data_IF_862717459759
#
_entry.id   IF_862717459759
#
_cell.length_a   1.000
_cell.length_b   1.000
_cell.length_c   1.000
_cell.angle_alpha   90.00
_cell.angle_beta   90.00
_cell.angle_gamma   90.00
#
_symmetry.space_group_name_H-M   'P 1'
#
loop_
_entity.id
_entity.type
_entity.pdbx_description
1 polymer ?
#
# COMPACT_ATOMS: atom_id res chain seq x y z
N UNK A 1 -1.91 -6.05 -26.16
CA UNK A 1 -2.39 -5.01 -25.00
C UNK A 1 -1.14 -4.02 -24.07
N UNK A 2 -1.55 -3.02 -24.35
CA UNK A 2 -0.25 -1.67 -24.19
C UNK A 2 -0.79 -1.09 -22.61
N UNK A 3 -0.01 -0.93 -21.69
CA UNK A 3 -0.42 -0.35 -20.64
C UNK A 3 0.42 0.80 -20.32
N UNK A 4 -0.24 1.76 -19.60
CA UNK A 4 0.09 3.19 -19.07
C UNK A 4 -0.36 3.20 -18.04
N UNK A 5 0.88 3.48 -16.54
CA UNK A 5 0.31 2.72 -15.48
C UNK A 5 0.84 4.53 -14.88
N UNK A 6 -0.28 4.84 -14.19
CA UNK A 6 -0.36 6.31 -13.80
C UNK A 6 -0.28 6.35 -12.28
N UNK A 7 0.97 6.65 -11.64
CA UNK A 7 0.94 6.86 -10.08
C UNK A 7 1.39 8.06 -9.59
N UNK A 8 1.59 8.24 -8.33
CA UNK A 8 1.84 9.57 -7.92
C UNK A 8 3.03 9.52 -6.90
N UNK A 9 3.30 8.12 -6.98
CA UNK A 9 4.62 7.49 -6.17
C UNK A 9 5.34 6.43 -6.54
N UNK A 10 6.61 5.91 -6.82
CA UNK A 10 7.22 4.65 -7.16
C UNK A 10 8.44 3.85 -6.36
N UNK A 11 8.28 2.81 -6.00
CA UNK A 11 9.73 2.34 -5.20
C UNK A 11 10.40 1.87 -6.16
N UNK A 12 12.09 2.40 -6.63
CA UNK A 12 12.42 2.72 -5.27
C UNK A 12 13.28 4.14 -5.89
N UNK A 13 12.08 4.93 -6.68
CA UNK A 13 12.52 6.04 -7.20
C UNK A 13 12.03 7.15 -5.73
N UNK A 14 10.65 6.92 -5.15
CA UNK A 14 10.31 7.78 -4.14
C UNK A 14 8.93 6.91 -3.40
N UNK A 15 9.01 7.26 -2.08
CA UNK A 15 8.13 6.15 -1.32
C UNK A 15 7.65 6.98 -0.18
N UNK A 16 5.67 7.46 -0.10
CA UNK A 16 5.64 7.67 1.40
C UNK A 16 4.96 6.58 1.98
N UNK A 17 4.17 5.55 1.17
CA UNK A 17 3.21 4.14 1.82
C UNK A 17 3.43 3.30 0.61
N UNK A 18 2.17 2.43 0.88
CA UNK A 18 2.03 1.36 0.05
C UNK A 18 1.86 1.32 -1.10
N UNK A 19 1.38 2.29 -1.75
CA UNK A 19 1.41 2.71 -3.21
C UNK A 19 2.52 2.53 -3.68
N UNK A 20 3.78 2.91 -3.18
CA UNK A 20 4.77 3.12 -4.30
C UNK A 20 5.56 1.54 -4.01
N UNK A 21 5.30 0.98 -3.18
CA UNK A 21 5.47 -0.90 -3.27
C UNK A 21 4.68 -1.17 -4.65
N UNK A 22 3.71 -1.16 -4.45
CA UNK A 22 2.73 -1.35 -5.59
C UNK A 22 3.11 -1.13 -6.85
N UNK A 23 3.30 0.19 -7.10
CA UNK A 23 3.84 1.06 -8.31
C UNK A 23 5.20 0.65 -8.93
N UNK A 24 5.88 0.12 -7.61
CA UNK A 24 7.10 -0.32 -8.44
C UNK A 24 7.43 -1.93 -8.35
N UNK A 25 6.31 -2.74 -7.98
CA UNK A 25 6.56 -4.15 -8.36
C UNK A 25 5.08 -4.57 -9.56
N UNK A 26 4.11 -3.84 -8.95
CA UNK A 26 2.98 -4.74 -9.98
C UNK A 26 3.49 -4.53 -11.73
N UNK A 27 3.71 -3.09 -12.43
CA UNK A 27 4.09 -2.73 -13.39
C UNK A 27 5.21 -3.80 -13.79
N UNK A 28 6.62 -4.54 -13.43
CA UNK A 28 7.31 -5.08 -13.79
C UNK A 28 6.49 -6.89 -13.73
N UNK A 29 5.69 -7.15 -13.25
CA UNK A 29 4.95 -8.47 -13.20
C UNK A 29 4.17 -8.51 -14.12
N UNK A 30 3.26 -7.45 -14.41
CA UNK A 30 2.44 -7.22 -15.46
C UNK A 30 3.74 -7.32 -16.88
N UNK A 31 5.03 -6.65 -17.14
CA UNK A 31 5.30 -7.28 -18.61
C UNK A 31 6.20 -8.40 -18.16
N UNK A 32 6.52 -9.33 -17.41
CA UNK A 32 6.61 -10.61 -16.92
C UNK A 32 5.68 -11.17 -17.79
N UNK A 33 4.33 -10.41 -17.51
CA UNK A 33 2.88 -11.22 -17.92
C UNK A 33 2.74 -11.42 -19.49
N UNK A 34 3.44 -10.43 -19.88
CA UNK A 34 3.79 -9.85 -21.54
C UNK A 34 2.77 -8.97 -21.77
N UNK A 35 2.27 -8.08 -20.82
CA UNK A 35 1.55 -6.95 -21.16
C UNK A 35 2.76 -5.92 -21.18
N UNK A 36 2.69 -4.99 -22.48
CA UNK A 36 3.53 -3.93 -22.72
C UNK A 36 3.85 -2.69 -21.90
N UNK A 37 4.30 -2.65 -21.01
CA UNK A 37 3.88 -1.78 -19.49
C UNK A 37 4.72 -0.37 -19.63
N UNK A 38 4.43 0.56 -19.11
CA UNK A 38 5.56 1.81 -19.19
C UNK A 38 4.21 2.12 -17.53
N UNK A 39 5.54 3.06 -17.30
CA UNK A 39 4.88 4.04 -15.82
C UNK A 39 5.22 5.18 -16.17
N UNK A 40 4.37 6.27 -15.46
CA UNK A 40 4.43 7.76 -15.33
C UNK A 40 4.06 7.92 -14.29
N UNK A 41 5.12 8.81 -13.72
CA UNK A 41 4.94 9.49 -12.18
C UNK A 41 5.60 10.95 -12.48
N UNK A 42 5.36 11.81 -11.38
CA UNK A 42 6.11 13.19 -11.21
C UNK A 42 7.47 13.27 -10.64
N UNK A 43 8.29 13.92 -10.81
CA UNK A 43 9.75 13.92 -11.45
C UNK A 43 10.21 14.67 -9.89
N UNK A 44 10.10 14.56 -8.52
CA UNK A 44 9.87 14.82 -7.35
C UNK A 44 11.64 15.34 -7.07
N UNK A 45 12.27 15.91 -6.34
CA UNK A 45 13.19 16.66 -5.94
C UNK A 45 13.51 14.99 -4.80
N UNK A 46 13.04 14.20 -4.55
CA UNK A 46 13.65 13.45 -3.89
C UNK A 46 14.05 11.85 -4.47
N UNK A 47 13.69 12.03 -5.66
CA UNK A 47 14.27 10.92 -6.64
C UNK A 47 15.37 11.30 -6.72
N UNK A 48 16.73 10.32 -6.12
CA UNK A 48 17.97 10.74 -5.97
C UNK A 48 18.87 10.64 -7.61
N UNK A 49 19.87 11.22 -7.24
CA UNK A 49 20.82 11.17 -8.47
C UNK A 49 21.35 10.28 -9.02
N UNK A 50 21.74 9.15 -8.03
CA UNK A 50 21.73 8.00 -8.69
C UNK A 50 20.63 7.20 -10.18
N UNK A 51 19.42 7.77 -9.80
CA UNK A 51 18.54 7.62 -11.02
C UNK A 51 18.15 8.77 -11.60
N UNK A 52 18.34 9.79 -11.68
CA UNK A 52 18.62 11.07 -12.20
C UNK A 52 19.98 11.22 -13.19
N UNK A 53 20.84 10.84 -12.90
CA UNK A 53 22.30 10.43 -13.77
C UNK A 53 21.66 9.65 -15.00
N UNK A 54 20.61 8.53 -14.96
CA UNK A 54 20.27 7.71 -16.08
C UNK A 54 19.29 8.07 -16.66
N UNK A 55 18.25 9.10 -16.22
CA UNK A 55 16.94 9.17 -17.12
C UNK A 55 17.86 10.35 -17.97
N UNK A 56 16.90 9.87 -19.88
CA UNK A 56 16.96 10.47 -20.77
C UNK A 56 15.84 11.73 -20.88
N UNK A 57 16.60 12.62 -21.05
CA UNK A 57 15.63 13.77 -21.73
C UNK A 57 15.18 13.42 -22.97
N UNK A 58 13.53 13.69 -23.35
CA UNK A 58 12.48 13.31 -24.18
C UNK A 58 12.16 14.58 -25.00
N UNK A 59 11.30 15.46 -24.35
CA UNK A 59 11.11 16.55 -24.83
C UNK A 59 10.18 17.63 -23.47
N UNK A 60 10.11 18.54 -24.09
CA UNK A 60 9.13 19.36 -23.06
C UNK A 60 8.04 19.84 -23.89
N UNK A 61 6.80 19.91 -23.04
CA UNK A 61 5.53 20.49 -23.85
C UNK A 61 4.86 21.77 -22.94
N UNK A 62 4.14 22.19 -23.08
CA UNK A 62 3.29 23.10 -22.05
C UNK A 62 1.83 22.74 -22.06
N UNK A 63 1.58 22.72 -20.55
CA UNK A 63 0.17 22.11 -20.21
C UNK A 63 -0.71 23.40 -19.82
N UNK A 64 -1.58 23.63 -20.10
CA UNK A 64 -3.07 24.57 -20.17
C UNK A 64 -3.66 24.21 -19.17
N UNK A 65 -3.72 25.05 -17.75
CA UNK A 65 -4.63 24.58 -16.38
C UNK A 65 -5.73 25.52 -16.22
N UNK A 66 -6.68 26.03 -17.17
CA UNK A 66 -7.45 27.17 -16.85
C UNK A 66 -6.49 27.82 -17.69
N UNK A 67 -6.34 29.45 -16.29
CA UNK A 67 -5.39 30.37 -16.84
C UNK A 67 -4.06 30.22 -16.87
N UNK A 68 -3.60 28.93 -16.55
CA UNK A 68 -2.49 28.51 -15.99
C UNK A 68 -1.62 28.16 -17.55
N UNK A 69 -0.08 28.51 -17.88
CA UNK A 69 0.35 27.86 -18.75
C UNK A 69 2.09 27.07 -18.50
N UNK A 70 1.84 26.00 -17.94
CA UNK A 70 2.74 25.81 -16.87
C UNK A 70 4.09 24.51 -18.45
N UNK A 71 5.23 24.57 -17.84
CA UNK A 71 6.52 23.87 -18.48
C UNK A 71 5.96 22.45 -18.23
N UNK A 72 6.08 21.67 -18.71
CA UNK A 72 6.04 20.12 -18.61
C UNK A 72 7.46 19.60 -19.40
N UNK A 73 8.16 18.97 -18.66
CA UNK A 73 9.61 18.19 -19.72
C UNK A 73 9.15 17.05 -19.28
N UNK A 74 9.60 16.22 -20.09
CA UNK A 74 9.44 14.45 -19.83
C UNK A 74 10.88 14.01 -19.93
N UNK A 75 10.92 13.02 -19.05
CA UNK A 75 12.27 12.09 -19.05
C UNK A 75 11.58 10.90 -18.65
N UNK A 76 12.91 9.81 -19.28
CA UNK A 76 12.71 8.33 -19.28
C UNK A 76 13.29 7.15 -18.73
N UNK A 77 13.49 6.45 -17.95
CA UNK A 77 14.43 5.33 -17.59
C UNK A 77 13.74 4.20 -17.81
N UNK A 78 14.74 2.86 -18.36
CA UNK A 78 13.83 1.54 -18.74
C UNK A 78 14.76 0.94 -17.24
N UNK A 79 14.14 0.54 -16.54
CA UNK A 79 14.37 -0.34 -15.81
C UNK A 79 13.56 -1.63 -15.41
N UNK A 80 13.88 -2.73 -15.01
CA UNK A 80 13.04 -4.26 -14.95
C UNK A 80 12.01 -4.45 -15.91
N UNK A 81 12.27 -4.46 -17.09
CA UNK A 81 11.39 -4.53 -18.36
C UNK A 81 10.44 -3.56 -18.31
N UNK A 82 10.94 -2.47 -17.84
CA UNK A 82 9.42 -1.44 -17.79
C UNK A 82 9.84 -0.12 -18.69
N UNK A 83 9.53 0.99 -19.00
CA UNK A 83 9.80 2.11 -19.60
C UNK A 83 8.83 2.81 -18.32
N UNK A 84 10.22 3.89 -17.55
CA UNK A 84 9.72 5.28 -16.43
C UNK A 84 9.69 6.20 -16.99
N UNK A 85 8.34 6.86 -16.89
CA UNK A 85 7.92 8.11 -17.52
C UNK A 85 8.07 9.36 -16.23
N UNK A 86 8.85 10.31 -16.15
CA UNK A 86 8.79 11.24 -15.21
C UNK A 86 8.34 12.36 -15.67
N UNK A 87 7.80 12.92 -15.35
CA UNK A 87 6.82 14.49 -15.48
C UNK A 87 7.66 15.68 -14.60
N UNK A 88 8.80 16.24 -15.24
CA UNK A 88 9.25 17.33 -14.80
C UNK A 88 8.52 18.32 -14.92
N UNK A 89 8.38 18.98 -13.40
CA UNK A 89 7.88 20.27 -13.37
C UNK A 89 8.44 20.68 -12.22
N UNK A 90 9.78 21.92 -11.86
CA UNK A 90 10.16 22.40 -10.51
C UNK A 90 9.37 23.37 -9.36
N UNK A 91 8.31 23.71 -10.05
CA UNK A 91 7.09 24.66 -9.65
C UNK A 91 6.42 23.58 -8.45
N UNK A 92 5.95 22.38 -9.19
CA UNK A 92 5.12 21.53 -8.58
C UNK A 92 5.86 20.58 -7.53
N UNK A 93 7.23 19.92 -8.18
CA UNK A 93 7.77 18.86 -7.65
C UNK A 93 9.43 18.75 -7.23
N UNK A 94 9.39 20.03 -6.90
CA UNK A 94 10.58 20.47 -6.15
C UNK A 94 10.29 21.17 -4.80
N UNK A 95 9.33 20.60 -3.85
CA UNK A 95 9.07 20.92 -2.76
C UNK A 95 10.03 20.06 -1.43
N UNK A 96 10.37 18.93 -1.32
CA UNK A 96 10.78 18.46 -0.28
C UNK A 96 9.91 17.56 0.38
N UNK A 97 9.02 17.15 -0.30
CA UNK A 97 7.66 15.69 0.35
C UNK A 97 6.84 15.58 -1.12
N UNK A 98 6.85 14.60 -0.99
CA UNK A 98 5.32 13.85 -1.92
C UNK A 98 3.45 14.48 -1.90
N UNK A 99 3.23 15.06 -0.53
CA UNK A 99 1.85 15.15 -0.41
C UNK A 99 2.02 16.28 0.58
N UNK A 100 0.68 16.68 0.54
CA UNK A 100 0.96 17.34 2.14
C UNK A 100 1.20 19.21 1.80
N UNK A 101 1.34 19.74 0.54
CA UNK A 101 1.11 21.06 -0.13
C UNK A 101 0.08 21.59 -0.25
N UNK A 102 0.13 22.96 0.53
CA UNK A 102 -1.34 23.54 0.12
C UNK A 102 -2.17 23.66 -0.56
N UNK A 103 -1.24 23.53 -2.08
CA UNK A 103 -1.85 23.03 -3.72
C UNK A 103 -1.39 22.00 -4.24
N UNK A 104 -1.32 20.72 -3.24
CA UNK A 104 -1.53 19.12 -3.79
C UNK A 104 -2.99 19.61 -5.23
N UNK A 105 -4.22 20.12 -4.74
CA UNK A 105 -5.12 19.91 -5.52
C UNK A 105 -4.20 20.34 -7.12
N UNK A 106 -4.17 21.90 -6.93
CA UNK A 106 -3.29 21.91 -8.35
C UNK A 106 -2.29 21.13 -9.26
N UNK A 107 -1.22 20.77 -8.38
CA UNK A 107 -0.42 20.00 -9.01
C UNK A 107 -0.99 18.77 -9.14
N UNK A 108 -1.33 18.27 -8.62
CA UNK A 108 -2.00 16.72 -9.57
C UNK A 108 -2.90 16.58 -10.32
N UNK A 109 -3.62 18.41 -10.75
CA UNK A 109 -4.46 18.35 -11.62
C UNK A 109 -3.55 18.90 -12.48
N UNK A 110 -2.68 19.54 -12.59
CA UNK A 110 -1.51 19.69 -13.76
C UNK A 110 -0.82 18.43 -13.94
N UNK A 111 -0.28 17.80 -12.99
CA UNK A 111 0.08 15.99 -13.43
C UNK A 111 -0.94 15.13 -13.89
N UNK A 112 -1.84 15.22 -14.07
CA UNK A 112 -3.34 14.17 -14.47
C UNK A 112 -3.18 14.82 -16.04
N UNK A 113 -3.08 15.95 -16.34
CA UNK A 113 -3.72 16.70 -17.72
C UNK A 113 -2.34 16.07 -18.39
N UNK A 114 -1.37 16.88 -18.00
CA UNK A 114 -0.07 16.14 -18.53
C UNK A 114 -0.06 14.83 -19.32
N UNK A 115 -0.21 13.77 -18.44
CA UNK A 115 -0.54 12.51 -18.68
C UNK A 115 -1.19 12.25 -20.31
N UNK A 116 -2.45 13.31 -20.09
CA UNK A 116 -2.95 13.47 -21.73
C UNK A 116 -2.13 13.89 -22.80
N UNK A 117 -1.70 15.32 -22.10
CA UNK A 117 -0.83 15.92 -23.26
C UNK A 117 0.36 14.97 -23.66
N UNK A 118 0.62 14.68 -23.09
CA UNK A 118 1.89 13.67 -23.29
C UNK A 118 1.98 12.39 -24.27
N UNK A 119 0.85 11.92 -24.10
CA UNK A 119 0.53 10.65 -25.42
C UNK A 119 1.24 10.22 -26.20
N UNK A 120 0.83 11.79 -27.17
CA UNK A 120 1.39 11.54 -28.27
C UNK A 120 3.10 11.54 -28.16
N UNK A 121 4.05 11.89 -27.21
CA UNK A 121 5.28 12.05 -26.79
C UNK A 121 5.67 10.69 -26.41
N UNK A 122 4.98 9.71 -26.76
CA UNK A 122 5.54 8.59 -25.44
C UNK A 122 5.98 7.62 -27.19
N UNK A 123 5.67 7.74 -27.84
CA UNK A 123 6.05 7.28 -28.96
C UNK A 123 5.29 5.89 -29.65
N UNK A 124 4.44 5.26 -28.79
CA UNK A 124 3.58 4.43 -29.06
C UNK A 124 1.58 5.13 -27.91
N UNK A 125 0.99 4.61 -28.21
CA UNK A 125 -0.47 4.86 -27.88
C UNK A 125 -1.02 3.96 -26.67
N UNK A 126 -1.15 4.17 -25.61
CA UNK A 126 -1.70 2.97 -24.37
C UNK A 126 -3.22 2.75 -24.90
N UNK A 127 -3.34 1.09 -24.74
CA UNK A 127 -4.78 0.70 -25.02
C UNK A 127 -5.28 0.60 -23.64
N UNK A 128 -4.84 1.17 -22.38
CA UNK A 128 -4.98 1.19 -21.19
C UNK A 128 -4.54 2.35 -19.66
N UNK A 129 -5.30 2.84 -19.50
CA UNK A 129 -4.54 3.96 -18.71
C UNK A 129 -4.67 3.45 -16.98
N UNK A 130 -3.70 2.94 -16.14
CA UNK A 130 -4.06 2.79 -14.92
C UNK A 130 -3.74 3.37 -14.13
N UNK A 131 -4.77 4.32 -13.66
CA UNK A 131 -5.06 5.52 -12.48
C UNK A 131 -4.71 4.95 -10.86
N UNK A 132 -4.35 5.49 -10.23
CA UNK A 132 -3.84 4.81 -8.95
C UNK A 132 -4.26 5.88 -7.55
N UNK A 133 -4.94 6.35 -6.56
CA UNK A 133 -5.81 6.95 -5.99
C UNK A 133 -5.87 8.50 -6.33
N UNK A 134 -6.14 9.23 -5.55
CA UNK A 134 -6.82 10.16 -5.73
C UNK A 134 -5.94 11.24 -6.29
N UNK A 135 -4.93 11.09 -6.82
CA UNK A 135 -3.50 12.34 -7.47
C UNK A 135 -3.57 11.82 -8.84
N UNK A 136 -4.44 11.10 -9.03
CA UNK A 136 -4.65 10.20 -10.84
C UNK A 136 -5.91 10.32 -11.36
N UNK A 137 -6.94 10.69 -10.00
CA UNK A 137 -8.33 10.55 -10.25
C UNK A 137 -8.62 11.45 -11.77
N UNK A 138 -8.17 12.75 -11.50
CA UNK A 138 -8.05 13.92 -13.03
C UNK A 138 -7.90 12.83 -14.10
N UNK A 139 -7.02 11.67 -13.93
CA UNK A 139 -6.78 11.51 -15.78
C UNK A 139 -7.87 10.46 -16.38
N UNK A 140 -8.72 9.89 -15.75
CA UNK A 140 -9.89 9.39 -16.40
C UNK A 140 -11.25 10.12 -16.58
N UNK A 141 -10.96 11.38 -16.13
CA UNK A 141 -12.20 12.86 -16.15
C UNK A 141 -11.46 13.69 -17.78
N UNK A 142 -10.57 14.09 -17.44
CA UNK A 142 -9.30 14.80 -18.85
C UNK A 142 -9.52 13.77 -20.01
N UNK A 143 -9.02 12.50 -20.03
CA UNK A 143 -9.43 11.70 -21.05
C UNK A 143 -10.77 11.76 -21.83
N UNK A 144 -11.62 11.55 -21.15
CA UNK A 144 -13.15 11.70 -21.60
C UNK A 144 -13.39 12.86 -22.18
N UNK A 145 -12.92 14.26 -21.59
CA UNK A 145 -12.98 15.55 -21.47
C UNK A 145 -12.13 15.60 -23.45
N UNK A 146 -10.51 15.36 -23.12
CA UNK A 146 -10.14 15.29 -24.44
C UNK A 146 -10.68 14.25 -25.90
N UNK A 147 -11.09 13.65 -25.18
CA UNK A 147 -11.92 12.29 -26.55
C UNK A 147 -13.04 13.01 -27.20
N UNK A 148 -13.25 14.27 -26.85
CA UNK A 148 -14.62 14.94 -27.53
C UNK A 148 -13.88 15.72 -28.79
N UNK A 149 -12.45 15.95 -28.75
CA UNK A 149 -12.18 16.77 -29.68
C UNK A 149 -10.86 16.22 -30.22
N UNK A 150 -10.53 15.14 -29.73
CA UNK A 150 -9.22 14.27 -29.94
C UNK A 150 -9.79 12.85 -30.46
N UNK A 151 -9.75 11.88 -31.51
CA UNK A 151 -10.74 10.76 -31.71
C UNK A 151 -9.77 9.67 -31.10
N UNK A 152 -8.06 10.04 -31.75
CA UNK A 152 -7.32 8.82 -31.86
C UNK A 152 -7.15 8.46 -30.48
N UNK A 153 -7.89 9.28 -29.33
CA UNK A 153 -7.08 8.64 -27.79
C UNK A 153 -8.70 8.20 -27.26
N UNK A 154 -9.94 7.78 -28.32
CA UNK A 154 -11.07 7.52 -27.78
C UNK A 154 -11.20 5.94 -27.19
N UNK A 155 -10.50 5.46 -27.84
CA UNK A 155 -10.34 3.65 -28.10
C UNK A 155 -9.80 3.67 -26.55
N UNK A 156 -8.71 4.62 -25.83
CA UNK A 156 -8.09 4.00 -24.85
C UNK A 156 -9.31 3.61 -23.37
N UNK A 157 -8.75 2.65 -22.86
CA UNK A 157 -9.60 2.58 -21.92
C UNK A 157 -9.03 3.06 -20.29
N UNK A 158 -9.97 2.84 -19.22
CA UNK A 158 -9.56 3.27 -17.70
C UNK A 158 -9.75 2.76 -16.44
N UNK A 159 -8.60 1.91 -15.79
CA UNK A 159 -8.92 1.16 -14.67
C UNK A 159 -8.46 2.37 -13.70
N UNK A 160 -9.01 2.62 -12.45
CA UNK A 160 -8.59 3.15 -11.46
C UNK A 160 -8.61 2.28 -9.76
N UNK A 161 -7.60 2.64 -9.80
CA UNK A 161 -7.31 2.28 -8.38
C UNK A 161 -7.33 2.47 -7.29
N UNK A 162 -8.25 2.59 -5.84
CA UNK A 162 -8.34 2.88 -4.81
C UNK A 162 -6.99 1.77 -3.80
N UNK A 163 -6.36 2.73 -3.06
CA UNK A 163 -5.61 1.57 -1.98
C UNK A 163 -6.14 2.23 -0.91
N UNK A 164 -6.45 3.55 -0.76
CA UNK A 164 -7.48 4.00 0.40
C UNK A 164 -8.11 4.88 0.30
N UNK A 165 -9.08 4.58 0.72
CA UNK A 165 -10.46 5.33 0.38
C UNK A 165 -10.57 6.97 1.07
N UNK A 166 -9.99 7.18 2.57
CA UNK A 166 -10.05 7.67 3.28
C UNK A 166 -9.14 9.32 2.37
N UNK A 167 -8.46 8.92 1.04
CA UNK A 167 -7.87 9.73 0.70
C UNK A 167 -8.64 10.50 -0.36
N UNK A 168 -9.73 11.21 -0.90
CA UNK A 168 -10.40 11.06 -1.82
C UNK A 168 -10.62 12.59 -2.80
N UNK A 169 -9.36 13.22 -2.18
CA UNK A 169 -9.24 14.60 -3.39
C UNK A 169 -9.89 15.72 -3.16
N UNK A 170 -11.34 16.31 -1.92
CA UNK A 170 -11.78 17.10 -1.90
C UNK A 170 -11.46 18.43 -2.14
N UNK A 171 -11.98 19.29 -2.45
CA UNK A 171 -11.84 20.70 -2.73
C UNK A 171 -13.04 21.08 -2.98
N UNK A 172 -13.05 22.83 -2.97
CA UNK A 172 -14.21 23.92 -2.99
C UNK A 172 -14.93 23.42 -4.41
N UNK A 173 -16.26 24.11 -4.44
CA UNK A 173 -16.72 23.97 -5.93
C UNK A 173 -16.33 24.47 -6.92
N UNK A 174 -15.55 25.50 -6.86
CA UNK A 174 -14.30 26.65 -7.53
C UNK A 174 -13.28 26.31 -8.11
N UNK A 175 -13.08 25.14 -7.60
CA UNK A 175 -11.93 24.36 -8.61
C UNK A 175 -12.22 23.89 -9.42
N UNK A 176 -13.32 23.63 -9.79
CA UNK A 176 -13.28 22.83 -11.24
C UNK A 176 -12.97 23.21 -12.56
N UNK A 177 -13.26 24.96 -12.31
CA UNK A 177 -12.51 25.71 -13.50
C UNK A 177 -11.24 26.48 -13.04
N UNK A 178 -11.11 27.38 -11.51
CA UNK A 178 -9.91 27.59 -11.67
C UNK A 178 -8.66 27.08 -11.39
N UNK A 179 -8.95 25.65 -10.82
CA UNK A 179 -7.80 24.89 -10.68
C UNK A 179 -8.01 23.98 -11.30
N UNK A 180 -8.86 23.11 -11.85
CA UNK A 180 -8.37 21.87 -12.90
C UNK A 180 -8.75 22.15 -14.47
N UNK A 181 -9.26 23.48 -14.47
CA UNK A 181 -9.16 23.85 -15.95
C UNK A 181 -10.83 22.73 -16.38
N UNK A 182 -11.95 22.72 -15.96
CA UNK A 182 -12.69 21.41 -16.50
C UNK A 182 -13.57 22.52 -16.99
N UNK A 183 -14.88 22.29 -17.46
CA UNK A 183 -16.80 22.49 -17.62
C UNK A 183 -16.56 22.09 -16.53
N UNK A 184 -17.80 23.54 -15.96
CA UNK A 184 -18.43 23.20 -14.63
C UNK A 184 -19.32 22.29 -14.64
N UNK A 185 -19.96 21.77 -16.15
CA UNK A 185 -20.49 20.56 -16.52
C UNK A 185 -20.57 19.77 -15.40
N UNK A 186 -18.91 19.03 -15.55
CA UNK A 186 -18.57 18.39 -14.82
C UNK A 186 -18.71 17.98 -12.95
N UNK A 187 -19.33 19.44 -12.64
CA UNK A 187 -19.35 19.62 -11.22
C UNK A 187 -21.28 19.47 -11.34
N UNK A 188 -21.90 19.98 -12.11
CA UNK A 188 -23.30 20.42 -12.38
C UNK A 188 -24.29 19.38 -12.17
N UNK A 189 -23.77 18.25 -13.15
CA UNK A 189 -24.22 16.45 -13.54
C UNK A 189 -24.15 16.14 -12.93
N UNK A 190 -23.52 16.41 -11.72
CA UNK A 190 -22.81 15.59 -10.41
C UNK A 190 -21.86 14.63 -10.25
N UNK A 191 -21.47 14.77 -11.36
CA UNK A 191 -19.66 13.82 -11.20
C UNK A 191 -18.82 13.87 -10.42
N UNK A 192 -18.32 15.19 -10.50
CA UNK A 192 -17.83 15.73 -9.29
C UNK A 192 -18.01 16.05 -7.75
N UNK A 193 -19.67 16.29 -7.64
CA UNK A 193 -20.06 17.20 -6.77
C UNK A 193 -20.87 15.94 -5.47
N UNK A 194 -20.14 16.56 -4.67
CA UNK A 194 -20.30 15.81 -3.15
C UNK A 194 -20.69 16.54 -2.07
N UNK A 195 -21.73 16.08 -1.13
CA UNK A 195 -21.85 17.63 -0.11
C UNK A 195 -21.80 19.24 -0.62
N UNK A 196 -21.61 19.56 -1.73
CA UNK A 196 -21.29 20.67 -2.22
C UNK A 196 -19.55 21.08 -2.37
N UNK A 197 -19.25 20.38 -2.04
CA UNK A 197 -17.85 20.06 -2.89
C UNK A 197 -17.55 19.50 -3.91
N UNK A 198 -16.33 19.62 -4.54
CA UNK A 198 -15.71 18.74 -5.85
C UNK A 198 -14.85 17.63 -4.82
N UNK A 199 -15.24 16.10 -5.32
CA UNK A 199 -14.46 14.65 -4.70
C UNK A 199 -14.30 14.01 -6.04
N UNK A 200 -12.65 14.28 -6.11
CA UNK A 200 -12.03 13.88 -7.08
C UNK A 200 -11.91 12.13 -7.33
N UNK A 201 -11.85 11.36 -5.75
CA UNK A 201 -12.60 9.96 -6.35
C UNK A 201 -13.74 9.58 -6.41
N UNK A 202 -14.41 10.27 -6.06
CA UNK A 202 -16.15 9.76 -6.74
C UNK A 202 -15.96 10.36 -8.43
N UNK A 203 -15.17 11.17 -8.99
CA UNK A 203 -15.37 11.27 -10.57
C UNK A 203 -14.52 10.41 -11.18
N UNK A 204 -13.45 10.01 -10.54
CA UNK A 204 -12.50 8.80 -10.91
C UNK A 204 -13.53 7.60 -11.25
N UNK A 205 -13.94 7.34 -9.74
CA UNK A 205 -14.61 6.04 -9.83
C UNK A 205 -16.17 5.87 -10.77
N UNK A 206 -16.71 6.93 -11.23
CA UNK A 206 -17.50 6.69 -11.79
C UNK A 206 -17.39 6.96 -13.36
N UNK A 207 -16.42 7.58 -13.60
CA UNK A 207 -15.66 7.93 -15.20
C UNK A 207 -14.52 6.89 -15.80
N UNK A 208 -14.35 6.25 -15.07
CA UNK A 208 -13.38 4.73 -15.00
C UNK A 208 -14.29 3.64 -15.78
N UNK A 209 -13.48 3.06 -16.22
CA UNK A 209 -14.16 1.71 -17.88
C UNK A 209 -14.00 0.35 -16.44
N UNK A 210 -13.12 0.34 -15.61
CA UNK A 210 -13.31 -0.60 -14.38
C UNK A 210 -12.81 0.00 -13.38
N UNK A 211 -13.32 -0.34 -12.22
CA UNK A 211 -12.46 0.33 -10.54
C UNK A 211 -11.93 -0.96 -9.95
N UNK A 212 -10.88 -0.77 -9.11
CA UNK A 212 -10.46 -1.85 -8.57
C UNK A 212 -9.92 -1.26 -7.38
N UNK A 213 -9.88 -1.96 -6.16
CA UNK A 213 -9.42 -1.91 -5.26
C UNK A 213 -8.40 -3.04 -4.04
N UNK A 214 -7.43 -3.09 -3.27
CA UNK A 214 -6.58 -3.94 -3.37
C UNK A 214 -6.70 -5.00 -2.34
N UNK A 215 -8.01 -5.39 -1.60
CA UNK A 215 -8.45 -7.35 -1.84
C UNK A 215 -10.04 -7.11 -1.99
N UNK A 216 -10.43 -8.13 -1.91
CA UNK A 216 -11.63 -8.64 -2.18
C UNK A 216 -12.76 -8.26 -1.27
N UNK A 217 -12.09 -8.76 0.58
CA UNK A 217 -12.97 -8.05 1.40
C UNK A 217 -12.93 -6.71 1.61
N UNK A 218 -12.11 -6.04 1.22
CA UNK A 218 -12.08 -4.87 1.26
C UNK A 218 -13.21 -4.35 0.46
N UNK A 219 -13.38 -4.57 -0.99
CA UNK A 219 -14.05 -4.28 -1.99
C UNK A 219 -15.79 -4.58 -1.36
N UNK A 220 -15.98 -5.46 -0.67
CA UNK A 220 -17.27 -5.87 0.34
C UNK A 220 -17.48 -4.66 0.99
N UNK A 221 -16.21 -4.77 1.83
CA UNK A 221 -16.55 -3.40 3.19
C UNK A 221 -16.74 -1.91 2.91
N UNK A 222 -16.81 -1.53 1.15
CA UNK A 222 -16.60 -0.43 0.62
C UNK A 222 -18.11 0.22 0.21
N UNK A 223 -18.97 -1.38 0.54
CA UNK A 223 -20.47 -0.72 0.41
C UNK A 223 -20.93 -0.87 1.66
N UNK A 224 -20.29 -1.13 3.08
CA UNK A 224 -20.79 -0.59 4.53
C UNK A 224 -20.39 1.26 4.65
N UNK A 225 -20.94 1.96 5.35
CA UNK A 225 -21.07 3.52 5.45
C UNK A 225 -19.38 3.75 6.62
N UNK A 226 -19.18 2.34 7.41
CA UNK A 226 -18.47 2.36 8.46
C UNK A 226 -16.98 2.39 8.13
N UNK A 227 -16.86 1.95 6.32
CA UNK A 227 -15.82 1.64 5.87
C UNK A 227 -15.24 2.31 4.63
N UNK A 228 -16.57 2.95 3.89
CA UNK A 228 -16.85 4.21 2.85
C UNK A 228 -16.36 5.62 2.68
N UNK A 229 -16.04 6.03 4.00
CA UNK A 229 -15.76 7.35 4.05
C UNK A 229 -16.93 8.53 3.43
N UNK A 230 -18.21 7.83 3.09
CA UNK A 230 -19.01 8.39 2.63
C UNK A 230 -19.31 8.34 1.39
N UNK A 231 -18.70 7.17 1.17
CA UNK A 231 -19.02 6.99 -0.63
C UNK A 231 -19.80 5.97 -0.83
N UNK A 232 -20.64 5.21 0.29
CA UNK A 232 -21.41 3.82 0.15
C UNK A 232 -21.97 4.39 -1.50
N UNK A 233 -22.50 5.41 -1.47
CA UNK A 233 -23.75 5.32 -2.27
C UNK A 233 -22.89 5.25 -4.11
N UNK A 234 -21.66 5.84 -3.92
CA UNK A 234 -21.34 5.55 -4.98
C UNK A 234 -20.51 4.38 -5.96
N UNK A 235 -20.01 3.21 -4.80
CA UNK A 235 -19.38 2.47 -4.57
C UNK A 235 -20.67 1.02 -4.60
N UNK A 236 -21.93 1.40 -4.21
CA UNK A 236 -22.95 0.71 -4.93
C UNK A 236 -23.42 0.80 -6.78
N UNK A 237 -23.19 2.75 -6.80
CA UNK A 237 -23.65 2.45 -8.44
C UNK A 237 -22.42 1.80 -9.03
N UNK A 238 -21.59 1.65 -8.89
CA UNK A 238 -20.54 1.11 -9.99
C UNK A 238 -20.11 -0.19 -9.43
N UNK A 239 -20.79 -0.98 -8.69
CA UNK A 239 -20.41 -2.45 -7.92
C UNK A 239 -20.46 -3.36 -9.24
N UNK A 240 -21.00 -3.43 -10.31
CA UNK A 240 -20.57 -3.52 -11.74
C UNK A 240 -19.79 -4.22 -12.28
N UNK A 241 -18.80 -3.19 -11.81
CA UNK A 241 -17.42 -2.70 -12.68
C UNK A 241 -16.16 -2.83 -11.36
N UNK A 242 -16.47 -2.90 -10.32
CA UNK A 242 -15.77 -2.73 -9.05
C UNK A 242 -15.27 -4.32 -8.81
N UNK A 243 -13.83 -4.19 -8.76
CA UNK A 243 -12.78 -5.74 -8.14
C UNK A 243 -12.13 -5.54 -7.37
N UNK A 244 -11.93 -6.50 -6.61
CA UNK A 244 -10.81 -6.32 -5.32
C UNK A 244 -9.80 -7.55 -5.78
N UNK A 245 -8.37 -7.03 -5.92
CA UNK A 245 -7.41 -7.90 -6.11
C UNK A 245 -5.95 -7.65 -5.06
N UNK A 246 -5.74 -8.91 -4.46
CA UNK A 246 -4.39 -8.80 -3.58
C UNK A 246 -3.64 -8.39 -3.75
N UNK A 247 -2.90 -7.29 -3.27
CA UNK A 247 -1.44 -7.35 -3.57
C UNK A 247 -0.40 -8.04 -3.32
N UNK A 248 0.05 -8.52 -3.95
CA UNK A 248 1.65 -9.20 -3.78
C UNK A 248 2.64 -8.38 -3.39
N UNK A 249 3.60 -8.99 -2.45
CA UNK A 249 5.39 -8.68 -2.20
C UNK A 249 5.95 -8.93 -2.95
N UNK A 250 7.06 -7.87 -3.05
CA UNK A 250 8.67 -8.56 -3.76
C UNK A 250 9.01 -9.82 -2.95
N UNK A 251 9.28 -10.90 -3.46
CA UNK A 251 9.34 -11.97 -2.71
C UNK A 251 11.31 -12.07 -3.23
N UNK A 252 11.92 -11.34 -4.02
CA UNK A 252 13.17 -11.04 -4.58
C UNK A 252 14.35 -10.73 -2.97
N UNK A 253 13.41 -8.94 -2.73
CA UNK A 253 13.92 -8.25 -1.90
C UNK A 253 13.63 -8.73 -0.68
N UNK A 254 12.46 -9.74 -0.08
CA UNK A 254 11.35 -10.18 1.48
C UNK A 254 12.18 -11.58 1.00
N UNK A 255 13.31 -12.04 1.30
CA UNK A 255 13.63 -13.56 0.99
C UNK A 255 14.88 -13.83 2.34
N UNK A 256 13.92 -14.39 3.24
CA UNK A 256 15.23 -14.52 4.42
C UNK A 256 15.96 -15.16 3.84
N UNK A 257 16.22 -16.46 3.36
CA UNK A 257 17.16 -16.78 2.76
C UNK A 257 18.61 -16.12 2.02
N UNK A 258 17.89 -14.31 1.17
CA UNK A 258 19.18 -14.06 0.78
C UNK A 258 19.23 -12.48 1.18
N UNK A 259 18.32 -12.10 2.19
CA UNK A 259 18.19 -10.61 2.81
C UNK A 259 20.05 -10.04 3.10
N UNK A 260 20.53 -9.42 3.04
CA UNK A 260 21.36 -8.71 3.59
C UNK A 260 21.19 -8.03 4.73
N UNK A 261 20.31 -7.48 5.08
CA UNK A 261 20.40 -7.13 6.41
C UNK A 261 19.77 -7.98 7.55
N UNK A 262 20.02 -9.28 7.38
CA UNK A 262 20.02 -10.17 8.36
C UNK A 262 20.92 -11.19 8.86
N UNK A 263 21.75 -11.14 9.83
CA UNK A 263 22.77 -11.78 10.59
C UNK A 263 23.19 -13.27 10.12
N UNK A 264 21.58 -14.10 9.99
CA UNK A 264 21.88 -15.53 9.48
C UNK A 264 20.98 -15.76 8.59
N UNK A 265 21.05 -16.71 7.57
CA UNK A 265 19.73 -16.81 6.85
C UNK A 265 19.05 -18.28 6.80
N UNK A 266 18.12 -18.27 6.33
CA UNK A 266 16.92 -19.60 6.36
C UNK A 266 16.24 -19.61 5.65
N UNK A 267 15.48 -21.42 5.66
CA UNK A 267 14.72 -20.98 4.60
C UNK A 267 13.17 -21.59 5.36
N UNK A 268 11.91 -22.17 4.70
CA UNK A 268 10.92 -22.46 5.29
C UNK A 268 11.41 -23.95 5.99
N UNK A 269 12.27 -24.71 4.98
CA UNK A 269 12.66 -26.45 4.89
C UNK A 269 13.40 -26.06 6.09
N UNK A 270 14.76 -25.20 6.46
CA UNK A 270 15.68 -25.27 7.37
C UNK A 270 15.82 -23.54 8.11
N UNK A 271 14.86 -23.75 8.95
CA UNK A 271 14.37 -22.63 9.57
C UNK A 271 15.94 -21.67 11.16
N UNK A 272 16.63 -22.81 11.08
CA UNK A 272 17.57 -22.96 12.07
C UNK A 272 18.29 -21.33 12.68
N UNK A 273 18.93 -20.40 11.10
CA UNK A 273 19.18 -19.21 11.54
C UNK A 273 17.94 -18.37 11.74
N UNK A 274 16.94 -18.44 11.90
CA UNK A 274 15.70 -17.91 12.24
C UNK A 274 15.94 -17.61 14.34
N UNK A 275 16.47 -18.52 14.73
CA UNK A 275 16.76 -18.41 16.10
C UNK A 275 18.15 -17.53 16.48
N UNK A 276 18.91 -17.56 15.64
CA UNK A 276 19.55 -16.10 15.45
C UNK A 276 19.32 -15.22 15.54
N UNK A 277 18.50 -14.81 14.28
CA UNK A 277 18.37 -13.31 14.23
C UNK A 277 17.10 -13.07 15.28
N UNK A 278 16.69 -13.96 16.15
CA UNK A 278 16.14 -13.23 17.15
C UNK A 278 16.67 -13.18 18.14
N UNK A 279 17.86 -13.85 18.28
CA UNK A 279 18.87 -13.73 20.05
C UNK A 279 19.44 -12.51 19.30
N UNK A 280 20.30 -11.87 18.10
CA UNK A 280 20.53 -10.70 17.64
C UNK A 280 19.79 -9.77 17.86
N UNK A 281 18.43 -9.60 17.50
CA UNK A 281 17.33 -8.79 18.14
C UNK A 281 17.44 -8.30 19.37
N UNK A 282 17.39 -9.69 19.87
CA UNK A 282 16.70 -9.31 21.52
C UNK A 282 18.23 -8.78 22.16
N UNK A 283 19.57 -9.23 21.09
CA UNK A 283 20.86 -8.45 21.50
C UNK A 283 20.82 -6.14 21.70
N UNK A 284 20.61 -6.35 20.69
CA UNK A 284 20.41 -5.54 19.96
C UNK A 284 19.38 -3.89 20.47
N UNK A 285 18.35 -4.89 20.77
CA UNK A 285 17.18 -4.04 21.38
C UNK A 285 17.12 -4.07 23.22
N UNK A 286 18.10 -4.53 23.58
CA UNK A 286 18.61 -4.77 24.76
C UNK A 286 17.24 -5.15 25.46
N UNK A 287 16.64 -6.34 25.05
CA UNK A 287 15.51 -7.35 25.74
C UNK A 287 16.21 -8.23 26.26
N UNK A 288 15.82 -9.10 27.02
CA UNK A 288 16.42 -10.45 27.90
C UNK A 288 16.56 -11.81 26.73
N UNK A 289 17.65 -12.20 26.54
CA UNK A 289 18.30 -13.46 25.44
C UNK A 289 17.24 -14.61 26.65
N UNK A 290 16.02 -14.89 25.61
CA UNK A 290 15.08 -16.00 26.46
C UNK A 290 15.03 -16.38 24.93
N UNK A 291 15.13 -17.80 24.57
CA UNK A 291 15.18 -18.42 22.84
C UNK A 291 13.70 -18.96 23.14
N UNK A 292 12.70 -18.81 24.38
CA UNK A 292 11.54 -19.91 24.12
C UNK A 292 10.92 -18.61 24.36
N UNK A 293 10.76 -17.59 24.98
CA UNK A 293 9.86 -16.53 25.31
C UNK A 293 9.32 -16.33 23.75
N UNK A 294 8.21 -16.18 23.41
CA UNK A 294 7.66 -15.71 22.06
C UNK A 294 7.78 -14.16 22.21
N UNK A 295 8.36 -13.74 20.74
CA UNK A 295 8.87 -12.42 20.84
C UNK A 295 7.20 -11.90 20.02
N UNK A 296 6.53 -11.77 20.14
CA UNK A 296 5.44 -10.05 19.20
C UNK A 296 6.05 -9.06 18.72
N UNK A 297 5.89 -8.66 17.26
CA UNK A 297 5.90 -7.63 16.65
C UNK A 297 5.26 -6.84 16.20
N UNK A 298 5.01 -5.53 15.86
CA UNK A 298 4.64 -4.79 15.49
C UNK A 298 5.41 -3.88 14.75
N UNK A 299 4.90 -3.72 13.14
CA UNK A 299 5.57 -2.93 12.24
C UNK A 299 4.85 -1.84 11.33
N UNK A 300 4.70 -0.94 11.89
CA UNK A 300 3.09 0.14 11.48
C UNK A 300 3.55 1.45 11.57
N UNK A 301 2.86 2.37 10.66
CA UNK A 301 2.86 3.88 11.45
C UNK A 301 2.23 4.24 12.77
N UNK A 302 2.01 4.66 13.73
CA UNK A 302 1.68 4.46 15.06
C UNK A 302 0.39 5.59 14.51
N UNK A 303 -0.54 4.86 14.29
CA UNK A 303 -1.99 6.00 14.17
C UNK A 303 -3.20 5.30 14.30
N UNK A 304 -4.07 5.75 14.58
CA UNK A 304 -5.30 5.28 15.11
C UNK A 304 -5.62 4.26 14.26
N UNK A 305 -6.08 4.18 13.45
CA UNK A 305 -6.66 3.36 12.70
C UNK A 305 -6.25 1.58 12.47
N UNK A 306 -4.77 1.92 12.94
CA UNK A 306 -3.72 0.92 12.88
C UNK A 306 -4.23 0.06 14.00
N UNK A 307 -5.10 0.57 14.97
CA UNK A 307 -5.75 -0.31 16.22
C UNK A 307 -5.05 0.09 17.61
N UNK A 308 -3.86 0.92 17.94
CA UNK A 308 -3.26 1.26 18.78
C UNK A 308 -3.67 0.95 19.93
N UNK A 309 -4.72 1.47 19.89
CA UNK A 309 -5.94 1.78 20.94
C UNK A 309 -6.46 0.59 21.60
N UNK A 310 -6.45 -0.56 20.67
CA UNK A 310 -6.81 -1.72 21.26
C UNK A 310 -5.47 -2.18 21.82
N UNK A 311 -4.41 -1.91 21.65
CA UNK A 311 -2.76 -2.29 22.33
C UNK A 311 -2.84 -1.73 23.54
N UNK A 312 -3.70 -0.23 23.62
CA UNK A 312 -3.20 0.55 24.71
C UNK A 312 -3.60 -0.10 25.92
N UNK A 313 -5.30 -0.27 25.76
CA UNK A 313 -5.71 -1.38 26.51
C UNK A 313 -5.73 -2.72 27.12
N UNK A 314 -4.74 -3.46 26.15
CA UNK A 314 -4.86 -4.80 26.42
C UNK A 314 -3.20 -4.95 26.86
N UNK A 315 -2.57 -3.93 26.66
CA UNK A 315 -0.69 -4.30 27.09
C UNK A 315 -0.39 -4.93 28.35
N UNK A 316 -0.87 -4.58 29.43
CA UNK A 316 -0.51 -5.40 30.77
C UNK A 316 -0.64 -7.00 30.54
N UNK A 317 -2.02 -7.08 29.90
CA UNK A 317 -2.64 -8.58 29.42
C UNK A 317 -1.89 -8.90 28.40
N UNK A 318 -1.30 -8.51 27.53
CA UNK A 318 -0.03 -8.96 26.42
C UNK A 318 0.78 -9.27 27.58
N UNK A 319 1.13 -8.62 28.29
CA UNK A 319 2.93 -8.76 29.19
C UNK A 319 2.31 -9.47 30.14
N UNK A 320 1.36 -9.92 30.79
CA UNK A 320 0.89 -11.26 31.04
C UNK A 320 1.00 -12.73 31.12
N UNK A 321 1.12 -12.53 29.56
CA UNK A 321 1.34 -14.05 28.85
C UNK A 321 2.58 -14.51 28.57
N UNK A 322 3.56 -13.33 29.03
CA UNK A 322 5.05 -14.17 29.41
C UNK A 322 5.60 -13.44 28.01
N UNK A 323 5.57 -12.73 27.29
CA UNK A 323 5.92 -12.80 25.90
C UNK A 323 7.08 -11.44 25.88
N UNK A 324 7.95 -11.29 25.28
CA UNK A 324 8.91 -10.17 24.45
C UNK A 324 7.75 -9.10 23.51
N UNK A 325 7.69 -8.14 23.68
CA UNK A 325 7.23 -6.99 22.84
C UNK A 325 8.09 -6.07 21.85
N UNK A 326 7.76 -6.41 20.66
CA UNK A 326 8.87 -5.20 20.28
C UNK A 326 8.27 -3.94 19.28
N UNK A 327 7.80 -2.48 18.90
CA UNK A 327 7.39 -1.93 18.20
C UNK A 327 8.02 -0.99 17.25
N UNK A 328 8.44 -1.18 15.67
CA UNK A 328 8.98 0.21 15.22
C UNK A 328 8.09 0.47 14.06
N UNK A 329 7.87 2.00 14.70
CA UNK A 329 7.00 3.09 13.87
C UNK A 329 7.35 4.29 14.14
N UNK A 330 6.73 5.45 13.37
CA UNK A 330 6.06 6.99 13.85
C UNK A 330 5.12 6.88 13.61
N UNK A 331 4.36 7.89 14.05
CA UNK A 331 3.07 8.69 13.90
C UNK A 331 2.46 9.74 14.58
N UNK A 332 1.32 9.21 15.51
CA UNK A 332 0.78 10.27 16.67
C UNK A 332 1.32 10.20 17.62
N UNK A 333 2.04 11.10 18.32
CA UNK A 333 2.75 11.73 20.17
C UNK A 333 1.87 10.99 21.08
N UNK A 334 1.00 10.44 20.89
CA UNK A 334 0.32 9.54 22.38
C UNK A 334 0.61 8.11 21.99
N UNK A 335 0.74 7.63 20.85
CA UNK A 335 1.42 6.30 20.51
C UNK A 335 2.69 6.47 20.83
N UNK A 336 3.27 7.23 20.10
CA UNK A 336 4.42 6.97 20.05
C UNK A 336 5.27 7.40 21.96
N UNK A 337 4.40 8.07 22.58
CA UNK A 337 4.88 8.36 24.24
C UNK A 337 4.56 6.89 24.97
N UNK A 338 3.35 6.27 24.57
CA UNK A 338 2.38 5.17 25.33
C UNK A 338 3.47 4.21 25.12
N UNK A 339 4.21 3.99 23.71
CA UNK A 339 5.41 2.59 23.89
C UNK A 339 6.34 2.84 24.22
N UNK A 340 7.03 4.05 24.78
CA UNK A 340 8.18 4.82 25.08
C UNK A 340 8.08 4.51 26.81
N UNK A 341 6.98 4.98 27.31
CA UNK A 341 6.44 4.42 28.85
C UNK A 341 6.21 3.10 29.12
N UNK A 342 6.00 1.99 27.86
CA UNK A 342 5.65 0.74 28.28
C UNK A 342 7.04 0.08 28.20
N UNK A 343 8.16 0.50 27.16
CA UNK A 343 9.15 0.42 27.54
C UNK A 343 9.88 -0.09 28.59
N UNK A 344 9.65 1.57 29.13
CA UNK A 344 10.32 2.15 30.80
C UNK A 344 9.29 1.12 32.10
N UNK A 345 8.52 0.35 32.08
CA UNK A 345 7.96 -0.12 32.83
C UNK A 345 8.00 -1.93 32.31
N UNK A 346 8.73 -2.72 31.28
CA UNK A 346 8.46 -3.17 30.80
C UNK A 346 10.38 -3.92 30.38
N UNK A 347 11.16 -2.92 31.26
CA UNK A 347 12.86 -3.18 30.69
C UNK A 347 13.54 -4.88 30.37
N UNK A 348 13.72 -5.19 29.59
CA UNK A 348 14.31 -6.09 29.01
C UNK A 348 12.83 -7.44 28.12
N UNK A 349 11.81 -6.53 28.11
CA UNK A 349 10.76 -7.39 28.13
C UNK A 349 9.82 -6.63 26.28
N UNK A 350 9.77 -5.21 26.19
CA UNK A 350 9.30 -4.06 25.77
C UNK A 350 10.11 -3.38 24.93
N UNK A 351 10.14 -3.19 24.00
CA UNK A 351 11.18 -2.56 23.26
C UNK A 351 10.21 -1.29 22.29
N UNK A 352 10.30 -0.45 22.11
CA UNK A 352 9.99 0.71 21.44
C UNK A 352 11.00 1.67 20.81
N UNK A 353 10.64 1.18 19.48
CA UNK A 353 11.67 1.96 18.45
C UNK A 353 10.67 3.27 17.26
N UNK A 354 11.09 3.98 18.04
CA UNK A 354 10.19 5.06 16.79
C UNK A 354 10.53 6.26 16.11
N UNK A 355 11.05 5.17 15.01
CA UNK A 355 11.76 5.73 13.54
C UNK A 355 11.12 4.82 12.39
N UNK A 356 11.74 5.60 11.52
CA UNK A 356 11.45 4.85 10.14
C UNK A 356 12.93 3.81 9.99
N UNK A 357 12.95 2.84 9.84
CA UNK A 357 14.20 2.13 9.45
C UNK A 357 13.92 0.75 9.10
N UNK A 358 14.53 0.97 7.57
CA UNK A 358 13.72 -0.46 7.01
C UNK A 358 14.95 -1.69 7.01
N UNK A 359 15.91 -1.49 7.16
CA UNK A 359 16.50 -2.30 7.63
C UNK A 359 16.00 -3.40 9.07
N UNK A 360 15.71 -2.31 10.34
CA UNK A 360 15.47 -3.15 11.28
C UNK A 360 14.11 -3.53 10.93
N UNK A 361 13.29 -3.20 10.54
CA UNK A 361 11.66 -3.66 9.94
C UNK A 361 12.11 -5.39 9.54
N UNK A 362 12.97 -5.34 8.12
CA UNK A 362 13.80 -6.61 8.37
C UNK A 362 13.71 -7.56 9.44
N UNK A 363 14.91 -7.23 9.69
CA UNK A 363 15.60 -7.39 11.31
C UNK A 363 14.35 -8.30 12.20
N UNK A 364 13.41 -7.13 12.55
CA UNK A 364 12.01 -7.61 13.29
C UNK A 364 11.62 -8.45 12.74
N UNK A 365 10.96 -8.46 11.29
CA UNK A 365 10.02 -10.02 11.00
C UNK A 365 10.53 -11.25 11.00
N UNK A 366 11.98 -11.36 10.64
CA UNK A 366 12.96 -12.64 10.81
C UNK A 366 13.36 -12.95 12.67
N UNK A 367 12.93 -11.69 13.41
CA UNK A 367 13.36 -12.34 14.56
C UNK A 367 11.78 -12.89 15.43
N UNK A 368 10.63 -12.05 14.82
CA UNK A 368 9.48 -12.19 15.55
C UNK A 368 8.86 -13.88 15.47
N UNK A 369 7.90 -14.20 16.32
CA UNK A 369 7.38 -15.30 16.30
C UNK A 369 5.91 -14.86 15.90
N UNK A 370 5.52 -13.59 16.51
CA UNK A 370 4.09 -13.81 16.22
C UNK A 370 3.94 -12.07 15.65
N UNK A 371 3.36 -11.81 14.89
CA UNK A 371 3.38 -10.29 14.46
C UNK A 371 1.74 -9.71 14.55
N UNK A 372 1.89 -8.72 14.99
CA UNK A 372 0.12 -8.60 15.70
C UNK A 372 -0.11 -7.31 14.41
N UNK A 373 -1.62 -7.50 13.75
CA UNK A 373 -1.98 -6.33 13.20
C UNK A 373 -3.83 -6.06 13.47
N UNK A 374 -3.97 -5.43 14.24
CA UNK A 374 -5.15 -5.36 15.41
C UNK A 374 -6.07 -4.08 14.14
N UNK A 375 -5.68 -3.41 13.31
CA UNK A 375 -6.27 -2.39 12.45
C UNK A 375 -7.53 -2.74 12.20
N UNK A 376 -8.24 -0.96 12.69
CA UNK A 376 -9.56 -0.84 12.44
C UNK A 376 -9.99 -0.80 10.87
N UNK A 377 -9.17 -0.83 10.04
CA UNK A 377 -9.24 -0.91 9.10
C UNK A 377 -8.16 -1.38 8.24
N UNK A 378 -7.75 -2.21 7.00
CA UNK A 378 -6.56 -2.51 6.77
C UNK A 378 -6.84 -2.54 5.15
N UNK A 379 -6.69 -2.01 4.04
CA UNK A 379 -7.41 -2.17 2.75
C UNK A 379 -6.54 -3.15 2.22
N UNK A 380 -5.19 -3.30 1.83
CA UNK A 380 -4.62 -5.09 1.61
C UNK A 380 -3.68 -5.19 2.97
N UNK A 381 -2.61 -4.06 3.17
CA UNK A 381 -1.70 -4.59 4.51
C UNK A 381 -0.50 -5.34 3.82
N UNK A 382 0.45 -5.04 3.62
CA UNK A 382 1.87 -5.78 2.98
C UNK A 382 2.74 -6.78 4.57
N UNK A 383 2.84 -5.72 5.26
CA UNK A 383 3.65 -6.27 6.70
C UNK A 383 3.02 -7.63 7.33
N UNK A 384 1.85 -8.24 7.67
CA UNK A 384 1.59 -9.39 7.52
C UNK A 384 2.07 -10.53 6.47
N UNK A 385 2.08 -10.37 5.28
CA UNK A 385 2.61 -11.07 4.37
C UNK A 385 3.88 -11.39 4.46
N UNK A 386 5.05 -10.04 4.79
CA UNK A 386 6.13 -9.84 4.72
C UNK A 386 6.58 -11.35 6.32
N UNK A 387 5.86 -10.71 7.19
CA UNK A 387 6.31 -11.24 8.52
C UNK A 387 5.88 -13.11 7.94
N UNK A 388 4.76 -13.38 7.58
CA UNK A 388 4.55 -14.79 6.90
C UNK A 388 5.94 -15.29 6.29
N UNK A 389 6.60 -14.77 5.56
CA UNK A 389 7.25 -15.14 4.35
C UNK A 389 8.64 -15.32 5.37
N UNK A 390 8.81 -14.16 6.09
CA UNK A 390 10.41 -14.64 7.15
C UNK A 390 9.67 -15.10 8.43
N UNK A 391 8.29 -15.74 8.48
CA UNK A 391 8.10 -17.05 9.58
C UNK A 391 8.03 -16.28 11.13
N UNK A 392 7.46 -15.47 10.84
CA UNK A 392 6.34 -14.81 12.22
C UNK A 392 4.74 -15.33 11.97
N UNK A 393 4.38 -15.76 12.80
CA UNK A 393 3.10 -16.04 12.85
C UNK A 393 1.95 -14.93 13.02
N UNK A 394 0.49 -14.02 12.15
CA UNK A 394 0.25 -13.26 12.10
C UNK A 394 -1.03 -13.40 13.18
N UNK A 395 -1.07 -12.69 13.99
CA UNK A 395 -2.13 -12.43 14.89
C UNK A 395 -3.40 -10.74 14.13
N UNK A 396 -4.11 -10.67 13.63
CA UNK A 396 -4.78 -10.10 12.67
C UNK A 396 -5.99 -9.63 13.13
N UNK A 397 -7.05 -8.71 12.97
CA UNK A 397 -8.34 -8.68 12.87
C UNK A 397 -8.77 -8.47 11.27
N UNK A 398 -9.99 -9.60 11.90
CA UNK A 398 -10.82 -9.81 10.06
C UNK A 398 -11.29 -8.50 9.43
N UNK A 399 -10.27 -7.86 8.72
CA UNK A 399 -10.50 -7.05 7.87
C UNK A 399 -10.02 -6.74 6.43
N UNK A 400 -10.70 -6.64 5.57
CA UNK A 400 -9.87 -6.00 4.33
C UNK A 400 -8.74 -6.99 3.93
N UNK A 401 -7.64 -6.85 3.46
CA UNK A 401 -6.64 -7.93 2.83
C UNK A 401 -6.09 -8.66 3.85
N UNK A 402 -5.96 -8.43 5.38
CA UNK A 402 -5.98 -9.02 6.05
C UNK A 402 -6.70 -10.61 6.23
N UNK A 403 -8.29 -10.33 6.23
CA UNK A 403 -8.58 -11.24 5.88
C UNK A 403 -8.21 -12.63 4.95
N UNK A 404 -8.12 -11.95 3.73
CA UNK A 404 -8.13 -12.38 2.51
C UNK A 404 -6.45 -12.74 2.22
N UNK A 405 -5.85 -12.67 3.07
CA UNK A 405 -4.37 -13.16 3.39
C UNK A 405 -3.90 -14.00 4.58
N UNK A 406 -4.51 -13.99 5.82
CA UNK A 406 -4.34 -14.75 6.84
C UNK A 406 -5.57 -15.71 6.51
N UNK A 407 -5.17 -16.93 6.53
CA UNK A 407 -5.86 -18.39 7.15
C UNK A 407 -6.60 -18.61 8.72
N UNK A 408 -7.10 -18.51 9.44
CA UNK A 408 -7.64 -18.92 10.48
C UNK A 408 -7.26 -20.25 11.25
N UNK A 409 -6.58 -20.02 12.21
CA UNK A 409 -5.78 -21.53 12.85
C UNK A 409 -6.75 -21.98 14.09
N UNK A 410 -7.92 -21.43 14.01
CA UNK A 410 -8.79 -22.38 15.15
C UNK A 410 -9.42 -23.63 14.83
N UNK A 411 -9.73 -24.27 15.63
CA UNK A 411 -9.92 -26.12 15.93
C UNK A 411 -10.51 -26.61 14.43
N UNK A 412 -9.90 -27.60 14.39
CA UNK A 412 -10.70 -28.11 12.80
C UNK A 412 -10.73 -27.26 11.28
N UNK A 413 -9.42 -26.42 11.17
CA UNK A 413 -8.60 -25.46 10.14
C UNK A 413 -7.36 -26.42 10.08
N UNK A 414 -7.78 -27.66 9.03
CA UNK A 414 -6.18 -27.54 9.13
C UNK A 414 -5.34 -27.65 7.97
N UNK A 415 -5.62 -25.83 7.53
CA UNK A 415 -4.33 -25.29 6.51
C UNK A 415 -4.50 -23.59 6.98
N UNK A 416 -4.46 -23.23 8.45
CA UNK A 416 -4.35 -22.11 9.02
C UNK A 416 -2.83 -21.22 8.68
N UNK A 417 -2.79 -20.16 8.55
CA UNK A 417 -1.62 -19.31 8.68
C UNK A 417 -1.17 -18.40 9.97
N UNK A 418 -2.34 -18.47 10.68
CA UNK A 418 -2.24 -17.08 11.69
C UNK A 418 -3.89 -17.73 12.38
N UNK A 419 -4.06 -16.21 13.27
CA UNK A 419 -4.82 -16.17 14.37
C UNK A 419 -5.91 -15.11 13.51
N UNK A 420 -7.21 -15.06 13.32
CA UNK A 420 -8.09 -13.75 13.32
C UNK A 420 -8.98 -13.88 14.54
N UNK A 421 -9.34 -12.50 14.70
CA UNK A 421 -10.20 -11.72 15.35
C UNK A 421 -11.23 -11.28 15.00
N UNK A 422 -12.48 -10.82 15.36
CA UNK A 422 -13.85 -10.22 14.11
C UNK A 422 -13.56 -8.67 15.29
N UNK A 423 -14.27 -8.98 16.36
CA UNK A 423 -14.45 -8.21 16.80
C UNK A 423 -13.64 -7.01 17.07
N UNK A 424 -13.79 -5.29 16.95
CA UNK A 424 -12.89 -4.61 17.39
C UNK A 424 -13.00 -4.01 18.76
N UNK A 425 -12.06 -5.21 19.61
CA UNK A 425 -12.08 -5.35 21.04
C UNK A 425 -11.06 -5.88 21.43
N UNK A 426 -10.52 -4.78 22.71
CA UNK A 426 -8.90 -5.50 23.29
C UNK A 426 -9.32 -6.62 23.72
N UNK A 427 -10.21 -7.07 24.43
CA UNK A 427 -10.67 -8.60 24.87
C UNK A 427 -10.08 -9.64 24.21
N UNK A 428 -10.63 -9.25 22.72
CA UNK A 428 -10.89 -10.36 22.13
C UNK A 428 -9.59 -10.55 21.37
N UNK A 429 -9.12 -8.85 20.95
CA UNK A 429 -7.52 -9.48 20.27
C UNK A 429 -6.45 -10.21 21.71
N UNK A 430 -6.80 -9.95 22.91
CA UNK A 430 -5.97 -10.36 24.02
C UNK A 430 -6.55 -11.88 24.23
N UNK A 431 -7.39 -12.79 24.03
CA UNK A 431 -7.68 -13.83 23.70
C UNK A 431 -7.26 -14.61 22.87
N UNK A 432 -7.01 -14.11 21.32
CA UNK A 432 -6.34 -14.50 20.24
C UNK A 432 -4.32 -14.52 20.34
N UNK A 433 -4.00 -13.59 21.62
CA UNK A 433 -2.70 -13.66 21.65
C UNK A 433 -2.81 -14.79 22.88
N UNK A 434 -3.44 -15.03 23.30
CA UNK A 434 -3.17 -15.98 24.63
C UNK A 434 -3.25 -17.74 23.60
N UNK A 435 -4.27 -17.78 22.83
CA UNK A 435 -4.04 -18.77 21.78
C UNK A 435 -2.53 -19.22 21.36
N UNK A 436 -1.95 -17.93 20.20
CA UNK A 436 -1.13 -18.25 19.67
C UNK A 436 0.21 -18.56 20.45
N UNK A 437 0.21 -17.80 21.55
CA UNK A 437 1.31 -17.82 22.71
C UNK A 437 1.36 -19.31 23.36
N UNK A 438 0.05 -19.72 23.22
CA UNK A 438 -0.12 -20.52 24.06
C UNK A 438 0.37 -22.28 23.31
N UNK A 439 0.29 -22.14 21.89
CA UNK A 439 0.43 -22.99 20.86
C UNK A 439 2.20 -23.20 20.94
N UNK A 440 2.57 -21.88 20.60
CA UNK A 440 4.07 -21.55 20.53
C UNK A 440 5.03 -22.23 22.05
N UNK A 441 4.06 -22.37 23.42
CA UNK A 441 4.75 -22.92 24.43
C UNK A 441 4.19 -24.55 24.47
N UNK A 442 2.71 -25.27 24.19
CA UNK A 442 2.35 -26.33 24.63
C UNK A 442 2.77 -27.03 23.22
N UNK A 443 2.76 -27.12 22.13
CA UNK A 443 2.90 -27.50 21.04
C UNK A 443 3.65 -27.07 19.77
N UNK A 444 5.04 -26.81 20.05
CA UNK A 444 6.12 -26.00 18.99
C UNK A 444 6.13 -27.14 17.55
N UNK A 445 5.73 -27.95 17.64
CA UNK A 445 5.21 -28.98 16.26
C UNK A 445 4.38 -27.96 15.69
N UNK A 446 3.08 -28.03 16.65
CA UNK A 446 1.94 -27.52 15.84
C UNK A 446 2.25 -26.03 15.31
N UNK A 447 3.18 -25.13 16.18
CA UNK A 447 3.35 -23.38 15.72
C UNK A 447 4.42 -23.65 14.72
N UNK A 448 5.46 -24.90 14.53
CA UNK A 448 6.03 -25.01 13.48
C UNK A 448 5.85 -24.97 11.76
N UNK A 449 4.14 -25.84 12.30
CA UNK A 449 3.49 -26.27 11.12
C UNK A 449 3.03 -25.11 10.34
N UNK A 450 1.86 -24.09 11.25
CA UNK A 450 1.16 -22.91 10.97
C UNK A 450 2.70 -21.96 10.21
N UNK A 451 3.71 -21.83 11.02
CA UNK A 451 4.80 -21.34 10.75
C UNK A 451 5.35 -21.41 8.99
N UNK A 452 5.42 -22.92 8.71
CA UNK A 452 5.47 -23.55 7.61
C UNK A 452 4.75 -22.93 6.95
N UNK A 453 3.73 -23.02 6.85
CA UNK A 453 2.53 -22.76 5.87
C UNK A 453 2.62 -21.42 5.61
N UNK A 454 2.80 -20.00 6.26
CA UNK A 454 3.01 -18.73 5.91
C UNK A 454 4.18 -18.79 5.21
N UNK A 455 5.23 -18.75 5.59
CA UNK A 455 6.36 -19.35 4.75
C UNK A 455 6.05 -19.43 3.03
N UNK A 456 5.31 -20.88 3.00
CA UNK A 456 5.51 -21.06 1.59
C UNK A 456 3.86 -20.78 1.15
N UNK A 457 3.31 -19.88 1.52
CA UNK A 457 2.20 -19.26 0.57
C UNK A 457 2.59 -18.06 0.04
N UNK A 458 1.98 -18.64 -1.38
CA UNK A 458 2.61 -17.56 -2.57
C UNK A 458 2.17 -16.26 -2.60
N UNK A 459 2.55 -15.21 -2.15
CA UNK A 459 2.12 -13.89 -2.23
C UNK A 459 2.91 -13.21 -3.00
N UNK A 460 3.54 -13.70 -4.37
CA UNK A 460 4.45 -13.10 -5.21
C UNK A 460 3.45 -12.51 -6.25
N UNK A 461 3.79 -11.11 -6.74
CA UNK A 461 3.49 -10.31 -7.83
C UNK A 461 2.55 -10.93 -9.05
N UNK A 462 2.87 -12.37 -9.26
CA UNK A 462 2.51 -13.29 -10.54
C UNK A 462 1.12 -13.68 -10.42
N UNK A 463 0.24 -13.56 -9.65
CA UNK A 463 -0.44 -14.11 -9.00
C UNK A 463 -1.81 -12.74 -9.13
N UNK A 464 -1.30 -11.62 -8.80
CA UNK A 464 -1.86 -9.96 -8.70
C UNK A 464 -1.79 -9.86 -10.27
N UNK A 465 -0.80 -10.01 -10.90
CA UNK A 465 -0.48 -9.45 -12.22
C UNK A 465 -1.00 -10.48 -13.41
N UNK A 466 -2.02 -11.56 -13.00
CA UNK A 466 -2.61 -12.02 -13.56
C UNK A 466 -3.61 -11.49 -13.72
N UNK A 467 -4.21 -11.70 -12.52
CA UNK A 467 -5.44 -10.73 -12.36
C UNK A 467 -6.00 -9.67 -12.35
N UNK A 468 -4.90 -8.55 -12.54
CA UNK A 468 -4.91 -7.67 -13.68
C UNK A 468 -5.22 -7.78 -15.09
N UNK A 469 -4.57 -8.45 -15.40
CA UNK A 469 -4.19 -8.65 -16.94
C UNK A 469 -5.33 -9.27 -17.34
N UNK A 470 -6.46 -9.93 -16.43
CA UNK A 470 -7.71 -10.74 -16.57
C UNK A 470 -8.80 -9.61 -16.72
N UNK A 471 -8.61 -8.56 -16.02
CA UNK A 471 -9.49 -7.42 -15.49
C UNK A 471 -9.35 -7.04 -17.12
N UNK A 472 -8.13 -6.29 -17.31
CA UNK A 472 -7.62 -5.93 -18.78
C UNK A 472 -8.31 -6.49 -20.17
N UNK A 473 -8.20 -7.80 -20.22
CA UNK A 473 -8.56 -8.48 -21.25
C UNK A 473 -9.82 -8.42 -21.49
N UNK A 474 -10.96 -7.81 -20.42
CA UNK A 474 -12.15 -7.65 -20.56
C UNK A 474 -13.11 -6.50 -20.47
N UNK A 475 -12.17 -4.97 -20.68
CA UNK A 475 -12.13 -3.74 -20.97
C UNK A 475 -13.02 -3.87 -23.00
#
# INVERSE_FOLDING_TARGET
>A
MKLLYVTSEAYPFCKTGGLADVAGSLPPALAAEGVETAVILPLYDKIGPQWREKMTFRRYIYVDLGWRHEYCGLFSLYDRGVTWYFVDNEKYFRRGRLYGEFDDGERFAFFSHAVIDLLPSLGWMPDILHCNDWQTALVPIYLKDAATRWWEIRHIRTVFTIHNIEYQGRYGSDSVDQLFGLDRGWYDDGTLRMDGDVNLMKGAMLMADAVTTVSPTYAAQLHDPAYAEGLESVVDAIGWKMHGVVNGIDTVTYDPAADPALPAHYTAADPAGKAVCKASLQAALGLAQEPDTPLIAMVTRLVGHKGLDLVQQAMDGIMATGCQFVVLGTGDGQYEDFFRWKAGQYPGRVSAQILYAEDLSRRIYAAADLFLMPSRSEPCGLSQMIAMRYGAVPIVRSTGGLADTVRSCQVGQEDGTGYLFADYDAGAMLSVIGQATGLYRGDRTGFDTVRYRGMTADFSWGRSAAAYRHIYENL
#
